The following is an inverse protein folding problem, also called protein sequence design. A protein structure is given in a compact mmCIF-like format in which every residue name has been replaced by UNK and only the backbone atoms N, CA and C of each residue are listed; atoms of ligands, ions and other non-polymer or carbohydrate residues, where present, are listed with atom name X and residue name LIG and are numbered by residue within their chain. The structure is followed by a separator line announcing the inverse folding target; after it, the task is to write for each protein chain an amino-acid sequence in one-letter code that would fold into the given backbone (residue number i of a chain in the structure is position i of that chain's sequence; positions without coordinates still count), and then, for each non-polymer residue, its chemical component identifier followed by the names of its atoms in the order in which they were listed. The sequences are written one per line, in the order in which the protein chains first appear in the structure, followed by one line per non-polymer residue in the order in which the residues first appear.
data_IF_866219215078
#
_entry.id   IF_866219215078
#
_cell.length_a   1.000
_cell.length_b   1.000
_cell.length_c   1.000
_cell.angle_alpha   90.00
_cell.angle_beta   90.00
_cell.angle_gamma   90.00
#
_symmetry.space_group_name_H-M   'P 1'
#
loop_
_entity.id
_entity.type
_entity.pdbx_description
1 polymer ?
#
# COMPACT_ATOMS: atom_id res chain seq x y z
N UNK A 1 -0.55 5.31 13.71
CA UNK A 1 0.07 4.69 14.20
C UNK A 1 1.07 4.39 13.29
N UNK A 2 1.94 2.86 13.35
CA UNK A 2 2.76 3.12 12.20
C UNK A 2 1.90 1.61 11.48
N UNK A 3 2.34 1.26 10.12
CA UNK A 3 1.48 0.26 9.57
C UNK A 3 2.62 -1.07 9.29
N UNK A 4 1.86 -1.86 9.57
CA UNK A 4 2.49 -3.55 8.84
C UNK A 4 2.19 -4.09 8.01
N UNK A 5 2.31 -4.65 7.38
CA UNK A 5 2.08 -5.93 6.63
C UNK A 5 2.99 -7.27 6.38
N UNK A 6 2.20 -8.25 6.11
CA UNK A 6 2.65 -9.54 5.99
C UNK A 6 1.62 -10.86 5.20
N UNK A 7 2.12 -11.24 4.51
CA UNK A 7 1.03 -11.87 3.31
C UNK A 7 1.18 -12.45 2.01
N UNK A 8 0.42 -12.92 1.32
CA UNK A 8 1.03 -13.03 -0.39
C UNK A 8 1.79 -11.78 -0.78
N UNK A 9 3.07 -11.97 -1.27
CA UNK A 9 3.89 -10.95 -1.68
C UNK A 9 3.60 -10.13 -3.73
N UNK A 10 2.17 -10.45 -3.95
CA UNK A 10 2.40 -10.42 -5.62
C UNK A 10 1.40 -9.33 -5.86
N UNK A 11 1.50 -8.61 -6.70
CA UNK A 11 0.65 -7.47 -7.32
C UNK A 11 1.67 -6.00 -6.18
N UNK A 12 2.53 -6.38 -4.99
CA UNK A 12 2.87 -5.06 -4.48
C UNK A 12 2.07 -4.86 -3.51
N UNK A 13 1.04 -5.11 -2.86
CA UNK A 13 -0.02 -5.27 -1.77
C UNK A 13 0.38 -4.93 -0.47
N UNK A 14 1.57 -5.45 -0.30
CA UNK A 14 2.21 -5.06 0.93
C UNK A 14 2.89 -4.16 1.52
N UNK A 15 3.02 -3.46 -0.19
CA UNK A 15 3.67 -1.68 0.52
C UNK A 15 5.19 -1.97 0.81
N UNK A 16 5.86 -3.20 1.00
CA UNK A 16 7.13 -3.46 1.05
C UNK A 16 8.19 -3.20 0.24
N UNK A 17 9.32 -2.56 0.70
CA UNK A 17 10.50 -2.37 -0.18
C UNK A 17 10.91 -4.29 -0.88
N UNK A 18 11.59 -4.52 -1.82
CA UNK A 18 12.24 -5.42 -2.29
C UNK A 18 13.01 -6.81 -1.51
N UNK A 19 13.58 -5.94 -0.48
CA UNK A 19 14.21 -6.35 0.38
C UNK A 19 13.76 -6.95 1.71
N UNK A 20 12.93 -6.86 1.89
CA UNK A 20 11.69 -7.19 2.95
C UNK A 20 10.61 -8.14 2.72
N UNK A 21 10.83 -8.47 1.36
CA UNK A 21 9.81 -9.54 0.35
C UNK A 21 10.48 -10.43 0.81
N UNK A 22 11.37 -11.15 1.14
CA UNK A 22 12.10 -12.45 1.62
C UNK A 22 11.21 -12.75 2.98
N UNK A 23 11.15 -12.17 3.73
CA UNK A 23 10.37 -12.17 5.09
C UNK A 23 8.79 -12.26 5.09
N UNK A 24 8.27 -11.47 4.18
CA UNK A 24 7.05 -11.78 3.95
C UNK A 24 5.80 -11.88 4.77
N UNK A 25 6.10 -13.27 5.18
CA UNK A 25 5.61 -14.32 6.19
C UNK A 25 5.22 -13.36 7.61
N UNK A 26 6.08 -12.51 8.12
CA UNK A 26 6.56 -11.68 9.28
C UNK A 26 6.15 -10.59 9.36
N UNK A 27 5.54 -9.91 10.22
CA UNK A 27 4.84 -8.13 10.39
C UNK A 27 5.86 -7.73 9.94
N UNK A 28 5.81 -6.65 8.72
CA UNK A 28 7.07 -6.13 8.38
C UNK A 28 6.61 -4.32 8.10
N UNK A 29 7.38 -3.27 8.92
CA UNK A 29 7.12 -1.89 8.75
C UNK A 29 6.68 -1.65 7.39
N UNK A 30 5.69 -1.15 6.54
CA UNK A 30 5.75 -0.15 5.57
C UNK A 30 6.57 1.06 5.65
N UNK A 31 7.87 1.34 5.30
CA UNK A 31 8.44 2.52 6.01
C UNK A 31 8.19 3.40 4.64
N UNK A 32 7.55 3.56 3.67
CA UNK A 32 7.05 4.63 2.58
C UNK A 32 6.13 5.69 3.55
N UNK A 33 5.53 4.98 4.48
CA UNK A 33 4.54 5.86 5.40
C UNK A 33 4.85 6.49 6.52
N UNK A 34 5.54 7.58 6.08
CA UNK A 34 5.78 8.48 7.23
C UNK A 34 4.70 9.16 8.31
N UNK A 35 3.82 9.09 8.01
CA UNK A 35 2.63 9.95 8.88
C UNK A 35 2.20 8.98 9.51
N UNK A 36 1.84 8.87 10.80
CA UNK A 36 0.87 7.87 11.66
C UNK A 36 -0.85 7.84 10.94
N UNK A 37 -0.45 6.60 10.60
CA UNK A 37 -1.64 5.90 9.69
C UNK A 37 -2.56 5.95 11.11
N UNK A 38 -4.00 6.66 10.38
CA UNK A 38 -4.95 6.47 11.38
C UNK A 38 -5.95 4.88 11.24
N UNK A 39 -6.14 4.66 9.71
CA UNK A 39 -6.48 3.42 9.52
C UNK A 39 -6.23 2.93 8.01
N UNK A 40 -7.01 1.49 8.29
CA UNK A 40 -6.22 0.63 7.23
C UNK A 40 -7.17 -0.20 6.62
N UNK A 41 -7.40 -0.49 5.53
CA UNK A 41 -7.88 -1.47 4.63
C UNK A 41 -7.51 -2.28 4.15
N UNK A 42 -7.69 -3.59 3.48
CA UNK A 42 -7.45 -4.33 2.36
C UNK A 42 -8.26 -5.10 1.45
N UNK A 43 -8.01 -5.21 0.28
CA UNK A 43 -8.70 -5.71 -0.60
C UNK A 43 -8.30 -6.71 -1.05
N UNK A 44 -8.78 -7.15 -2.44
CA UNK A 44 -8.07 -8.66 -2.66
C UNK A 44 -6.61 -8.84 -3.38
N UNK A 45 -6.47 -7.74 -3.84
CA UNK A 45 -5.22 -7.04 -4.48
C UNK A 45 -4.98 -6.25 -4.16
N UNK A 46 -5.06 -5.22 -3.42
CA UNK A 46 -4.25 -3.89 -3.36
C UNK A 46 -5.37 -3.74 -1.21
N UNK A 47 -4.51 -1.85 -0.96
CA UNK A 47 -4.22 -1.76 0.35
C UNK A 47 -4.54 -0.04 0.31
N UNK A 48 -5.18 0.41 1.23
CA UNK A 48 -5.62 1.55 1.00
C UNK A 48 -5.38 1.73 2.96
N UNK A 49 -4.40 2.85 3.11
CA UNK A 49 -4.19 3.44 4.51
C UNK A 49 -4.16 5.15 4.51
N UNK A 50 -5.39 5.38 5.23
CA UNK A 50 -5.32 6.64 5.61
C UNK A 50 -4.94 7.08 6.66
N UNK A 51 -4.08 8.45 6.89
CA UNK A 51 -3.37 9.22 7.60
C UNK A 51 -3.94 10.37 7.75
N UNK A 52 -3.72 11.31 8.80
CA UNK A 52 -4.70 12.58 8.88
C UNK A 52 -4.84 13.29 7.60
N UNK A 53 -3.63 13.67 7.08
CA UNK A 53 -3.56 14.74 5.51
C UNK A 53 -4.12 14.14 4.34
N UNK A 54 -3.61 12.69 4.31
CA UNK A 54 -3.14 11.76 2.95
C UNK A 54 -3.75 10.52 3.06
N UNK A 55 -3.95 9.99 1.62
CA UNK A 55 -4.28 8.56 1.43
C UNK A 55 -3.90 7.93 0.58
N UNK A 56 -3.24 6.60 1.38
CA UNK A 56 -1.97 5.81 0.70
C UNK A 56 -2.89 5.07 -0.42
N UNK A 57 -2.38 4.27 -1.25
CA UNK A 57 -2.72 3.51 -2.19
C UNK A 57 -1.81 2.52 -2.68
N UNK A 58 -1.96 1.39 -2.50
CA UNK A 58 -1.03 0.05 -3.28
C UNK A 58 -1.25 -1.08 -3.32
N UNK A 59 -0.37 -2.13 -4.77
CA UNK A 59 -1.13 -3.42 -4.60
C UNK A 59 -1.19 -3.02 -6.22
N UNK A 60 -2.32 -4.16 -6.75
CA UNK A 60 -3.15 -4.08 -7.85
C UNK A 60 -4.13 -2.97 -8.02
N UNK A 61 -4.19 -2.15 -9.34
CA UNK A 61 -5.14 -1.22 -9.47
C UNK A 61 -5.58 -1.56 -11.12
N UNK A 62 -5.97 -2.36 -11.57
CA UNK A 62 -6.34 -2.96 -12.96
C UNK A 62 -7.28 -2.18 -13.29
N UNK A 63 -8.61 -2.33 -12.31
CA UNK A 63 -9.38 -1.48 -12.54
C UNK A 63 -10.13 -0.19 -11.64
N UNK A 64 -8.93 0.56 -11.73
CA UNK A 64 -8.79 1.76 -11.16
C UNK A 64 -8.74 2.13 -9.38
N UNK A 65 -9.01 0.83 -8.54
CA UNK A 65 -8.90 1.32 -7.22
C UNK A 65 -7.98 1.65 -6.60
N UNK A 66 -6.73 1.92 -7.00
CA UNK A 66 -5.46 2.78 -6.44
C UNK A 66 -6.05 4.32 -6.31
N UNK A 67 -7.20 5.24 -7.40
CA UNK A 67 -7.04 6.34 -6.98
C UNK A 67 -5.81 7.05 -8.06
N UNK A 68 -5.19 6.43 -8.71
CA UNK A 68 -4.03 6.93 -9.21
C UNK A 68 -4.23 7.53 -10.95
N UNK A 69 -4.98 7.62 -11.58
CA UNK A 69 -6.00 7.80 -12.91
C UNK A 69 -5.65 6.53 -13.55
N UNK A 70 -5.34 7.04 -15.22
CA UNK A 70 -5.75 6.00 -16.02
C UNK A 70 -4.19 5.16 -16.50
N UNK A 71 -3.40 5.47 -16.04
CA UNK A 71 -1.93 4.70 -16.37
C UNK A 71 -1.05 4.22 -15.27
N UNK A 72 -2.02 3.97 -13.90
CA UNK A 72 -1.11 3.22 -12.98
C UNK A 72 -1.85 2.19 -12.74
N UNK A 73 -1.93 0.89 -12.97
CA UNK A 73 -2.50 -0.15 -12.64
C UNK A 73 -2.21 -1.22 -11.95
N UNK A 74 -0.64 -0.64 -11.04
CA UNK A 74 -0.13 -1.47 -9.77
C UNK A 74 0.95 -0.37 -9.40
N UNK A 75 1.02 -0.81 -8.04
CA UNK A 75 1.75 0.43 -7.35
C UNK A 75 2.74 -0.86 -5.98
N UNK A 76 4.02 -0.75 -5.95
CA UNK A 76 4.54 -1.70 -5.27
C UNK A 76 4.91 -0.95 -3.70
N UNK A 77 4.86 0.36 -3.80
CA UNK A 77 4.82 1.02 -2.73
C UNK A 77 4.01 1.95 -2.67
N UNK A 78 3.63 1.92 -1.36
CA UNK A 78 2.70 3.08 -1.05
C UNK A 78 2.66 4.23 -2.03
N UNK A 79 1.67 5.26 -2.75
CA UNK A 79 1.64 6.32 -3.34
C UNK A 79 0.39 6.70 -2.90
N UNK A 80 0.87 8.45 -2.45
CA UNK A 80 -0.21 9.27 -1.93
C UNK A 80 -1.48 9.49 -3.14
N UNK A 81 -2.50 9.56 -2.89
CA UNK A 81 -3.61 9.46 -3.82
C UNK A 81 -4.04 11.49 -4.15
N UNK A 82 -3.48 11.84 -5.56
CA UNK A 82 -2.94 13.24 -5.48
C UNK A 82 -4.22 14.04 -5.54
N UNK A 83 -5.35 13.64 -6.28
CA UNK A 83 -6.73 14.02 -7.06
C UNK A 83 -7.88 13.50 -5.86
N UNK A 84 -8.60 14.57 -4.85
CA UNK A 84 -9.51 14.47 -4.53
C UNK A 84 -10.61 15.37 -4.87
#
# INVERSE_FOLDING_TARGET
GALYTFGERDSGKLGLGTEQLSAHRLPQRVKNIKAPVRKVACGGGHTVALTEDDVYTFGLGQFGQLGHGTFIFESRLPRSVEHF
#
